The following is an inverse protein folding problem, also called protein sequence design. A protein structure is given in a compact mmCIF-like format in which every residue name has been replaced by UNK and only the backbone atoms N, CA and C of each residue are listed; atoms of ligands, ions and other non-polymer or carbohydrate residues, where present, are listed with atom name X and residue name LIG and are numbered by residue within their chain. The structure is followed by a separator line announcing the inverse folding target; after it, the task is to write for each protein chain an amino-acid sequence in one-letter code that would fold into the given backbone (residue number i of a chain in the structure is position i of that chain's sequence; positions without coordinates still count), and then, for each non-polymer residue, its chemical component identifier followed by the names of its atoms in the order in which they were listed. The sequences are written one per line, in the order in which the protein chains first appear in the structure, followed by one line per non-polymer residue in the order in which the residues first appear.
data_IF_943676170117
#
_entry.id   IF_943676170117
#
_cell.length_a   1.000
_cell.length_b   1.000
_cell.length_c   1.000
_cell.angle_alpha   90.00
_cell.angle_beta   90.00
_cell.angle_gamma   90.00
#
_symmetry.space_group_name_H-M   'P 1'
#
loop_
_entity.id
_entity.type
_entity.pdbx_description
1 polymer ?
#
# COMPACT_ATOMS: atom_id res chain seq x y z
N UNK A 1 26.58 1.48 -1.41
CA UNK A 1 26.10 2.51 -1.33
C UNK A 1 24.74 2.46 -2.07
N UNK A 2 23.42 2.31 -2.00
CA UNK A 2 22.16 2.62 -3.79
C UNK A 2 22.75 3.55 -4.82
N UNK A 3 22.68 2.80 -5.86
CA UNK A 3 22.79 4.27 -6.70
C UNK A 3 21.66 5.44 -6.68
N UNK A 4 22.31 6.79 -6.72
CA UNK A 4 21.26 7.74 -6.87
C UNK A 4 20.92 7.92 -8.40
N UNK A 5 19.91 7.48 -8.69
CA UNK A 5 19.27 8.48 -10.12
C UNK A 5 18.97 9.73 -10.30
N UNK A 6 19.09 10.42 -10.70
CA UNK A 6 18.12 11.64 -11.19
C UNK A 6 17.01 11.27 -11.19
N UNK A 7 16.42 12.13 -10.01
CA UNK A 7 14.87 12.12 -10.27
C UNK A 7 14.48 12.28 -11.29
N UNK A 8 13.34 11.70 -11.84
CA UNK A 8 12.48 11.92 -12.61
C UNK A 8 11.58 13.17 -12.39
N UNK A 9 11.02 13.87 -12.87
CA UNK A 9 9.87 15.00 -12.37
C UNK A 9 8.53 14.52 -11.91
N UNK A 10 8.48 13.41 -11.20
CA UNK A 10 7.58 12.75 -9.60
C UNK A 10 8.44 13.07 -8.83
N UNK A 11 8.39 13.66 -8.40
CA UNK A 11 9.14 14.49 -6.95
C UNK A 11 8.42 13.27 -5.95
N UNK A 12 8.28 11.83 -5.65
CA UNK A 12 8.16 10.86 -4.94
C UNK A 12 9.50 10.63 -3.96
N UNK A 13 9.27 10.76 -3.17
CA UNK A 13 10.43 10.42 -1.73
C UNK A 13 10.48 8.71 -2.08
N UNK A 14 12.19 8.38 -1.69
CA UNK A 14 12.77 7.72 -1.84
C UNK A 14 11.94 6.43 -0.77
N UNK A 15 11.24 7.23 0.50
CA UNK A 15 10.97 5.96 1.61
C UNK A 15 10.00 6.95 2.49
N UNK A 16 8.31 6.55 2.86
CA UNK A 16 8.07 7.25 4.19
C UNK A 16 7.63 6.24 4.88
N UNK A 17 7.80 6.99 5.84
CA UNK A 17 7.63 6.49 7.36
C UNK A 17 6.28 7.16 8.32
N UNK A 18 5.07 6.39 8.64
CA UNK A 18 4.02 7.10 9.26
C UNK A 18 3.43 6.36 10.54
N UNK A 19 3.72 7.75 11.47
CA UNK A 19 3.61 7.01 12.84
C UNK A 19 2.21 6.96 13.19
N UNK A 20 1.35 5.85 13.39
CA UNK A 20 0.45 5.93 14.18
C UNK A 20 -0.18 5.62 15.40
N UNK A 21 -0.29 6.61 15.86
CA UNK A 21 -0.96 7.01 17.47
C UNK A 21 -2.29 6.53 17.86
N UNK A 22 -3.03 5.52 16.64
CA UNK A 22 -4.10 5.07 16.57
C UNK A 22 -4.19 4.31 15.83
N UNK A 23 -4.37 2.67 15.81
CA UNK A 23 -5.25 1.83 15.17
C UNK A 23 -6.26 1.08 15.14
N UNK A 24 -6.92 0.54 14.54
CA UNK A 24 -7.86 -0.45 14.64
C UNK A 24 -7.18 -1.77 13.47
N UNK A 25 -7.52 -2.74 14.62
CA UNK A 25 -6.92 -3.98 14.01
C UNK A 25 -8.49 -5.00 13.59
N UNK A 26 -8.60 -5.32 12.66
CA UNK A 26 -9.99 -6.59 12.17
C UNK A 26 -9.24 -7.92 11.86
N UNK A 27 -9.67 -8.45 12.78
CA UNK A 27 -9.35 -10.15 13.10
C UNK A 27 -10.62 -10.95 11.93
N UNK A 28 -10.06 -11.73 11.31
CA UNK A 28 -11.23 -12.29 10.13
C UNK A 28 -11.50 -13.51 11.17
N UNK A 29 -10.53 -13.81 11.37
CA UNK A 29 -10.49 -15.55 12.27
C UNK A 29 -11.51 -15.40 13.67
N UNK A 30 -11.00 -14.56 14.06
CA UNK A 30 -11.52 -14.33 15.30
C UNK A 30 -13.15 -13.30 15.68
N UNK A 31 -13.49 -12.99 14.36
CA UNK A 31 -14.13 -11.89 14.38
C UNK A 31 -14.41 -10.72 15.64
N UNK A 32 -13.46 -10.34 15.76
CA UNK A 32 -13.22 -8.94 16.13
C UNK A 32 -12.58 -7.82 15.88
N UNK A 33 -12.87 -6.51 16.51
CA UNK A 33 -12.20 -5.36 16.27
C UNK A 33 -11.43 -4.64 17.36
N UNK A 34 -10.19 -5.16 17.53
CA UNK A 34 -9.43 -4.29 18.47
C UNK A 34 -8.82 -2.79 18.45
N UNK A 35 -9.67 -1.39 19.37
CA UNK A 35 -8.89 -0.76 18.92
C UNK A 35 -7.65 -0.11 19.62
N UNK A 36 -6.58 0.40 19.14
CA UNK A 36 -4.95 0.08 20.19
C UNK A 36 -4.84 1.63 19.52
N UNK A 37 -4.75 2.28 21.33
CA UNK A 37 -4.00 4.00 21.14
C UNK A 37 -2.70 4.16 21.68
N UNK A 38 -1.57 4.64 21.06
CA UNK A 38 -0.19 4.79 21.91
C UNK A 38 -0.27 6.13 22.87
N UNK A 39 0.29 6.16 24.52
CA UNK A 39 0.49 7.08 24.59
C UNK A 39 1.56 8.06 24.38
N UNK A 40 1.62 9.10 24.22
CA UNK A 40 3.35 9.81 23.32
C UNK A 40 3.62 10.25 25.01
N UNK A 41 5.15 9.86 25.33
CA UNK A 41 5.24 10.33 26.62
C UNK A 41 6.78 11.48 25.68
N UNK A 42 6.42 11.96 25.22
CA UNK A 42 7.68 13.34 24.59
C UNK A 42 7.33 14.35 25.68
N UNK A 43 8.51 15.03 25.27
CA UNK A 43 7.84 16.63 25.80
C UNK A 43 7.07 17.25 27.43
N UNK A 44 7.66 16.34 28.53
CA UNK A 44 7.25 16.14 29.72
C UNK A 44 6.03 16.20 29.65
N UNK A 45 5.12 15.40 29.22
CA UNK A 45 4.03 14.75 29.20
C UNK A 45 4.05 13.72 30.23
N UNK A 46 3.19 13.68 31.40
CA UNK A 46 3.07 12.92 32.14
C UNK A 46 2.77 11.41 32.05
N UNK A 47 2.71 10.51 32.42
CA UNK A 47 1.81 9.34 31.90
C UNK A 47 0.60 9.04 32.38
N UNK A 48 -0.09 9.91 33.58
CA UNK A 48 -1.59 9.90 33.32
C UNK A 48 -1.91 10.43 32.25
N UNK A 49 -1.72 12.12 31.95
CA UNK A 49 -1.79 12.65 30.77
C UNK A 49 -2.14 11.50 29.48
N UNK A 50 -0.95 10.61 29.26
CA UNK A 50 -0.60 10.38 28.39
C UNK A 50 -1.80 9.06 27.78
N UNK A 51 -1.88 8.72 29.06
CA UNK A 51 -2.69 7.48 29.36
C UNK A 51 -4.28 8.01 28.89
N UNK A 52 -4.64 8.95 29.41
CA UNK A 52 -6.29 10.01 29.56
C UNK A 52 -6.36 10.09 27.99
N UNK A 53 -5.38 10.51 27.20
CA UNK A 53 -5.14 11.15 25.78
C UNK A 53 -5.49 9.82 24.73
N UNK A 54 -4.79 8.53 25.21
CA UNK A 54 -5.32 7.79 24.43
C UNK A 54 -6.34 6.53 24.65
N UNK A 55 -7.13 7.05 25.90
CA UNK A 55 -8.46 6.19 26.28
C UNK A 55 -9.47 7.14 25.40
N UNK A 56 -9.25 8.39 25.42
CA UNK A 56 -9.91 9.54 24.47
C UNK A 56 -9.78 9.07 23.20
N UNK A 57 -8.43 8.82 22.75
CA UNK A 57 -8.42 8.22 21.27
C UNK A 57 -9.29 6.99 21.06
N UNK A 58 -9.23 5.95 22.24
CA UNK A 58 -9.77 4.89 21.57
C UNK A 58 -11.56 4.69 21.96
N UNK A 59 -11.76 5.97 22.62
CA UNK A 59 -13.42 6.08 22.27
C UNK A 59 -13.93 7.10 20.88
N UNK A 60 -13.45 7.72 20.83
CA UNK A 60 -13.00 8.32 19.12
C UNK A 60 -13.48 7.41 18.44
N UNK A 61 -12.63 6.20 18.33
CA UNK A 61 -12.37 5.12 17.05
C UNK A 61 -13.57 4.26 17.29
N UNK A 62 -14.11 3.82 18.62
CA UNK A 62 -15.60 3.25 18.80
C UNK A 62 -17.05 4.06 18.50
N UNK A 63 -17.10 5.31 18.52
CA UNK A 63 -17.80 6.46 18.41
C UNK A 63 -17.67 6.48 16.86
N UNK A 64 -16.54 6.49 15.72
CA UNK A 64 -16.56 6.30 14.64
C UNK A 64 -17.10 4.99 14.29
N UNK A 65 -16.88 3.84 14.40
CA UNK A 65 -17.94 2.38 14.19
C UNK A 65 -19.03 2.57 14.44
N UNK A 66 -19.36 2.35 15.23
CA UNK A 66 -20.66 3.18 15.53
C UNK A 66 -21.57 3.91 15.05
N UNK A 67 -21.22 4.64 13.99
CA UNK A 67 -21.36 6.00 13.29
C UNK A 67 -22.07 4.97 12.05
N UNK A 68 -23.28 5.63 11.19
CA UNK A 68 -23.76 5.17 10.54
C UNK A 68 -22.77 5.34 9.17
N UNK A 69 -22.96 3.83 8.53
CA UNK A 69 -21.62 4.12 6.96
C UNK A 69 -22.19 5.07 6.19
N UNK A 70 -21.98 5.97 5.65
CA UNK A 70 -22.09 6.46 4.41
C UNK A 70 -22.13 5.66 2.76
N UNK A 71 -23.15 5.37 2.37
CA UNK A 71 -23.27 4.48 1.14
C UNK A 71 -22.26 5.03 0.43
N UNK A 72 -21.90 3.60 0.16
CA UNK A 72 -20.47 3.44 -0.97
C UNK A 72 -21.15 3.24 -2.18
N UNK A 73 -20.78 3.62 -3.21
CA UNK A 73 -20.95 3.60 -4.23
C UNK A 73 -20.68 1.97 -4.76
N UNK A 74 -21.55 1.30 -5.22
CA UNK A 74 -21.79 0.06 -6.01
C UNK A 74 -20.17 0.01 -7.21
N UNK A 75 -19.29 -0.94 -7.14
CA UNK A 75 -18.72 -0.80 -8.51
C UNK A 75 -19.57 -1.44 -9.68
N UNK A 76 -19.66 -0.84 -10.74
CA UNK A 76 -20.21 -0.99 -11.86
C UNK A 76 -19.40 -2.06 -12.44
N UNK A 77 -19.67 -2.82 -13.02
CA UNK A 77 -18.56 -3.75 -13.67
C UNK A 77 -18.44 -3.76 -14.70
N UNK A 78 -19.78 -3.74 -15.48
CA UNK A 78 -19.98 -4.07 -16.70
C UNK A 78 -20.22 -2.45 -17.48
N UNK A 79 -19.90 -1.32 -17.38
CA UNK A 79 -20.24 -0.40 -18.43
C UNK A 79 -18.43 -0.04 -18.77
N UNK A 80 -17.78 -0.66 -18.42
CA UNK A 80 -16.74 -0.72 -19.33
C UNK A 80 -17.26 -1.18 -20.83
N UNK A 81 -17.95 -0.58 -21.69
CA UNK A 81 -18.13 -0.83 -23.18
C UNK A 81 -15.98 -0.06 -23.45
N UNK A 82 -15.79 -1.13 -24.44
CA UNK A 82 -14.77 -1.17 -25.57
C UNK A 82 -13.66 0.20 -25.46
N UNK A 83 -13.54 0.80 -24.08
CA UNK A 83 -12.62 1.86 -24.03
C UNK A 83 -11.38 1.47 -24.06
N UNK A 84 -10.58 1.75 -24.90
CA UNK A 84 -9.39 1.77 -25.48
C UNK A 84 -8.37 2.90 -24.05
N UNK A 85 -7.71 2.10 -23.28
CA UNK A 85 -7.35 2.89 -21.93
C UNK A 85 -5.83 2.89 -22.69
N UNK A 86 -5.35 4.47 -23.01
CA UNK A 86 -4.09 5.10 -23.87
C UNK A 86 -2.86 4.13 -22.32
N UNK A 87 -2.18 3.42 -22.43
CA UNK A 87 -1.11 3.16 -21.84
C UNK A 87 -0.17 3.55 -22.50
N UNK A 88 1.04 4.62 -21.91
CA UNK A 88 2.40 4.15 -22.05
C UNK A 88 3.18 3.34 -20.99
N UNK A 89 4.09 3.33 -22.06
CA UNK A 89 4.76 1.76 -21.34
C UNK A 89 6.69 2.54 -21.75
N UNK A 90 7.19 2.58 -20.46
CA UNK A 90 8.96 3.19 -20.65
C UNK A 90 9.43 2.28 -20.90
N UNK A 91 9.37 0.70 -21.09
CA UNK A 91 10.10 -0.22 -21.64
C UNK A 91 9.73 -0.49 -22.70
N UNK A 92 10.32 -1.02 -24.17
CA UNK A 92 9.70 -1.87 -25.14
C UNK A 92 9.96 -3.19 -24.32
N UNK A 93 8.95 -4.04 -25.44
CA UNK A 93 8.81 -5.48 -25.43
C UNK A 93 10.27 -5.64 -25.94
N UNK A 94 11.08 -5.48 -26.51
CA UNK A 94 12.47 -6.01 -27.01
C UNK A 94 13.42 -5.61 -25.85
N UNK A 95 13.52 -4.71 -25.17
CA UNK A 95 14.30 -4.04 -24.01
C UNK A 95 14.36 -5.14 -23.18
N UNK A 96 12.79 -5.39 -22.45
CA UNK A 96 12.23 -6.30 -21.73
C UNK A 96 12.66 -7.36 -21.42
N UNK A 97 12.43 -8.23 -23.13
CA UNK A 97 12.98 -9.14 -23.08
C UNK A 97 14.82 -9.69 -22.83
N UNK A 98 15.53 -8.67 -23.07
CA UNK A 98 16.84 -8.83 -23.13
C UNK A 98 17.34 -8.81 -21.81
N UNK A 99 16.21 -7.60 -21.19
CA UNK A 99 16.89 -7.76 -19.36
C UNK A 99 16.73 -8.74 -18.96
N UNK A 100 15.68 -9.76 -19.72
CA UNK A 100 15.11 -11.35 -18.84
C UNK A 100 16.51 -12.06 -19.28
N UNK A 101 17.10 -12.17 -20.37
CA UNK A 101 17.94 -12.68 -20.84
C UNK A 101 19.35 -12.53 -20.04
N UNK A 102 19.38 -11.08 -19.85
CA UNK A 102 20.35 -10.69 -19.31
C UNK A 102 20.42 -11.74 -17.35
N UNK A 103 19.32 -11.44 -16.70
CA UNK A 103 18.94 -12.02 -15.42
C UNK A 103 19.16 -13.38 -15.81
N UNK A 104 18.45 -13.65 -16.31
CA UNK A 104 19.28 -15.33 -16.79
C UNK A 104 20.37 -15.78 -16.42
N UNK A 105 21.39 -15.02 -17.24
CA UNK A 105 22.76 -15.49 -17.42
C UNK A 105 23.34 -14.80 -15.60
N UNK A 106 22.87 -14.28 -15.25
CA UNK A 106 23.46 -13.49 -13.89
C UNK A 106 22.79 -14.54 -12.57
N UNK A 107 21.65 -15.53 -12.76
CA UNK A 107 21.65 -16.80 -11.55
C UNK A 107 22.40 -17.97 -12.18
N UNK A 108 22.21 -17.72 -13.87
CA UNK A 108 23.87 -19.23 -14.07
C UNK A 108 25.02 -18.86 -13.75
N UNK A 109 25.54 -18.07 -13.59
CA UNK A 109 26.90 -17.26 -12.98
C UNK A 109 26.90 -17.40 -11.85
N UNK A 110 26.08 -17.58 -11.14
CA UNK A 110 25.46 -17.66 -9.67
C UNK A 110 25.84 -16.25 -8.30
N UNK A 111 25.56 -15.05 -9.12
CA UNK A 111 25.78 -13.80 -9.21
C UNK A 111 24.58 -13.61 -8.40
N UNK A 112 23.38 -14.01 -8.40
CA UNK A 112 21.96 -13.90 -7.67
C UNK A 112 21.20 -15.42 -7.96
N UNK A 113 20.51 -15.62 -6.78
CA UNK A 113 19.36 -16.40 -7.07
C UNK A 113 18.24 -16.61 -7.33
N UNK A 114 17.78 -15.20 -7.51
CA UNK A 114 16.46 -14.39 -7.78
C UNK A 114 16.75 -13.13 -8.11
N UNK A 115 16.34 -12.56 -9.06
CA UNK A 115 15.92 -11.20 -9.88
C UNK A 115 14.30 -10.60 -10.09
N UNK A 116 14.05 -9.70 -9.68
CA UNK A 116 12.64 -9.55 -9.82
C UNK A 116 13.04 -8.17 -10.96
N UNK A 117 12.19 -8.12 -11.63
CA UNK A 117 12.68 -7.16 -13.15
C UNK A 117 10.98 -6.42 -12.72
N UNK A 118 11.20 -5.25 -12.85
CA UNK A 118 9.92 -4.20 -12.50
C UNK A 118 9.78 -3.12 -14.12
N UNK A 119 8.45 -2.82 -14.57
CA UNK A 119 7.91 -2.36 -15.86
C UNK A 119 6.96 -1.24 -15.39
N UNK A 120 7.31 -0.41 -15.97
CA UNK A 120 6.20 0.87 -15.50
C UNK A 120 5.56 1.24 -16.93
N UNK A 121 3.82 1.32 -16.52
CA UNK A 121 3.01 1.20 -17.31
C UNK A 121 2.45 2.99 -16.39
N UNK A 122 1.86 3.80 -16.92
CA UNK A 122 0.80 4.96 -17.02
C UNK A 122 -0.36 5.10 -18.00
N UNK A 123 -0.84 5.52 -17.37
CA UNK A 123 -1.90 5.66 -17.92
C UNK A 123 -2.86 6.53 -16.87
N UNK A 124 -3.66 7.63 -17.54
CA UNK A 124 -5.26 8.31 -16.92
C UNK A 124 -6.02 7.52 -16.63
N UNK A 125 -6.53 7.55 -14.76
CA UNK A 125 -7.84 7.01 -14.22
C UNK A 125 -8.54 8.65 -14.33
N UNK A 126 -9.88 8.12 -14.13
CA UNK A 126 -10.79 9.03 -14.20
C UNK A 126 -12.05 8.66 -12.62
N UNK A 127 -11.17 6.95 -11.75
CA UNK A 127 -11.75 6.75 -10.60
C UNK A 127 -11.13 7.06 -9.25
N UNK A 128 -11.96 7.39 -8.45
CA UNK A 128 -11.53 7.79 -7.25
C UNK A 128 -10.46 6.80 -6.47
N UNK A 129 -9.09 6.73 -6.32
CA UNK A 129 -8.04 5.84 -5.59
C UNK A 129 -8.56 5.13 -5.02
N UNK A 130 -9.63 4.82 -4.38
CA UNK A 130 -9.92 4.22 -3.31
C UNK A 130 -10.97 2.93 -4.26
N UNK A 131 -11.87 3.44 -5.06
CA UNK A 131 -12.36 2.66 -6.15
C UNK A 131 -11.42 2.04 -6.85
N UNK A 132 -10.51 2.40 -7.06
CA UNK A 132 -9.44 1.41 -7.72
C UNK A 132 -9.05 0.43 -6.32
N UNK A 133 -8.57 0.79 -5.56
CA UNK A 133 -8.22 -0.04 -4.62
C UNK A 133 -9.32 -1.58 -4.55
N UNK A 134 -10.61 -1.21 -4.17
CA UNK A 134 -11.16 -1.70 -4.19
C UNK A 134 -11.72 -3.05 -5.41
N UNK A 135 -11.40 -2.31 -6.50
CA UNK A 135 -11.76 -3.29 -7.85
C UNK A 135 -10.18 -4.09 -8.14
N UNK A 136 -9.10 -3.61 -7.34
CA UNK A 136 -7.86 -4.52 -7.68
C UNK A 136 -8.18 -5.95 -6.40
N UNK A 137 -8.68 -5.04 -5.67
CA UNK A 137 -9.10 -6.05 -4.12
C UNK A 137 -10.51 -7.51 -4.84
N UNK A 138 -11.07 -7.08 -5.82
CA UNK A 138 -11.84 -8.09 -6.42
C UNK A 138 -10.81 -8.93 -7.76
N UNK A 139 -10.23 -8.06 -8.54
CA UNK A 139 -9.60 -9.22 -9.73
C UNK A 139 -8.46 -9.73 -9.35
N UNK A 140 -7.32 -8.76 -8.36
CA UNK A 140 -6.54 -9.79 -7.75
C UNK A 140 -6.08 -9.66 -6.75
N UNK A 141 -7.09 -10.42 -5.50
CA UNK A 141 -6.79 -10.40 -4.18
C UNK A 141 -5.58 -11.10 -3.95
N UNK A 142 -4.71 -10.35 -3.12
CA UNK A 142 -3.26 -11.23 -2.43
C UNK A 142 -3.64 -11.22 -1.21
N UNK A 143 -2.66 -11.76 -0.31
CA UNK A 143 -2.33 -11.89 0.81
C UNK A 143 -2.13 -10.48 1.85
N UNK A 144 -1.30 -9.42 0.73
CA UNK A 144 -0.86 -8.23 1.16
C UNK A 144 -1.18 -6.86 0.39
N UNK A 145 -2.67 -6.76 0.76
CA UNK A 145 -3.32 -5.55 0.04
C UNK A 145 -3.07 -4.59 0.79
N UNK A 146 -2.89 -3.34 0.34
CA UNK A 146 -2.26 -1.84 1.10
C UNK A 146 -3.29 -1.07 0.52
N UNK A 147 -3.93 0.11 0.63
CA UNK A 147 -4.26 1.10 -0.02
C UNK A 147 -3.44 2.45 1.13
N UNK A 148 -2.55 3.16 0.76
CA UNK A 148 -1.94 4.23 1.61
C UNK A 148 -2.29 5.58 0.88
N UNK A 149 -2.89 6.46 2.45
CA UNK A 149 -3.31 7.79 1.17
C UNK A 149 -2.45 9.06 2.33
N UNK A 150 -1.46 9.48 1.41
CA UNK A 150 -0.77 10.58 1.93
C UNK A 150 -1.23 12.07 1.19
N UNK A 151 -2.66 12.30 0.72
CA UNK A 151 -3.29 13.51 0.71
C UNK A 151 -2.59 13.70 -0.56
N UNK A 152 -1.69 14.35 -0.94
CA UNK A 152 -1.43 14.69 -2.63
C UNK A 152 -1.57 13.35 -3.85
N UNK A 153 -1.07 12.19 -3.07
CA UNK A 153 -1.02 10.88 -3.81
C UNK A 153 -1.40 9.42 -2.97
N UNK A 154 -1.38 8.97 -4.14
CA UNK A 154 -2.12 7.32 -2.90
C UNK A 154 -0.98 6.23 -3.20
N UNK A 155 -1.08 5.57 -2.63
CA UNK A 155 -0.08 3.81 -2.90
C UNK A 155 -1.44 2.94 -3.02
N UNK A 156 -1.02 2.06 -3.54
CA UNK A 156 -2.34 0.94 -4.27
C UNK A 156 -1.58 -0.33 -4.13
N UNK A 157 -1.44 -1.48 -3.54
CA UNK A 157 -0.62 -2.37 -3.72
C UNK A 157 -1.46 -3.76 -3.35
N UNK A 158 -1.12 -4.50 -4.36
CA UNK A 158 -1.57 -6.02 -4.38
C UNK A 158 -0.23 -7.06 -4.38
N UNK A 159 0.32 -7.18 -3.16
CA UNK A 159 1.65 -7.91 -2.91
C UNK A 159 1.30 -9.10 -2.68
N UNK A 160 1.79 -10.53 -3.04
CA UNK A 160 1.51 -11.92 -3.48
C UNK A 160 2.96 -12.35 -1.98
N UNK A 161 3.79 -12.07 -2.26
CA UNK A 161 4.94 -12.46 -1.02
C UNK A 161 5.41 -10.86 0.24
N UNK A 162 6.02 -11.61 0.82
CA UNK A 162 6.67 -11.18 1.80
C UNK A 162 7.85 -10.63 2.08
N UNK A 163 8.39 -9.40 2.02
CA UNK A 163 9.64 -9.26 1.53
C UNK A 163 10.70 -9.23 3.12
N UNK A 164 10.29 -9.18 4.19
CA UNK A 164 11.10 -9.67 5.43
C UNK A 164 10.07 -9.93 6.21
N UNK A 165 10.11 -11.03 6.82
CA UNK A 165 9.58 -11.71 8.38
C UNK A 165 10.59 -11.32 9.70
N UNK A 166 10.45 -10.91 10.75
CA UNK A 166 10.82 -10.96 12.15
C UNK A 166 9.74 -11.82 12.80
N UNK A 167 10.49 -12.72 14.09
CA UNK A 167 9.80 -13.69 14.62
C UNK A 167 10.43 -13.37 16.10
N UNK A 168 10.04 -13.26 17.29
CA UNK A 168 10.51 -13.61 18.20
C UNK A 168 10.34 -14.90 18.34
N UNK A 169 11.44 -15.45 18.82
CA UNK A 169 11.76 -16.65 19.33
C UNK A 169 11.51 -17.22 20.62
#
# INVERSE_FOLDING_TARGET
SVPTYELSDQDLPDGIWMFMDKILIFDQVKRFITAVAYGNLSDGVSSQNAYEIACKQIHELQALMASPLKPIKSLKWNEAGDRSIDISINTSKSEFKNSVEAAKEFIKQGDVFQLVLSQKLESTVMQKPFELYRSLRMINPSPFMAFFDFGDWQLIGSSPEVMVKAQQT
#
